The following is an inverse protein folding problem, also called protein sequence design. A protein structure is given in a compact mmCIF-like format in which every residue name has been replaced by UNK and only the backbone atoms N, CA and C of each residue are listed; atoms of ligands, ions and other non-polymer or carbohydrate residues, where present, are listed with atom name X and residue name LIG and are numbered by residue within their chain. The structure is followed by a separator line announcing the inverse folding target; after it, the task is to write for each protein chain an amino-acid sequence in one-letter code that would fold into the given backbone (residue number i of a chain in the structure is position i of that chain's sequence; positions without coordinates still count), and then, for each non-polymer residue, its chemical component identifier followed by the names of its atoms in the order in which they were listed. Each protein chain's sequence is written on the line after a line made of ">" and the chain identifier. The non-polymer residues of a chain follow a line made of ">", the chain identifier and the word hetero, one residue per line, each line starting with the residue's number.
data_IF_835358767235
#
_entry.id   IF_835358767235
#
_cell.length_a   1.000
_cell.length_b   1.000
_cell.length_c   1.000
_cell.angle_alpha   90.00
_cell.angle_beta   90.00
_cell.angle_gamma   90.00
#
_symmetry.space_group_name_H-M   'P 1'
#
loop_
_entity.id
_entity.type
_entity.pdbx_description
1 polymer ?
#
# COMPACT_ATOMS: atom_id res chain seq x y z
N UNK A 1 -9.93 -13.35 0.53
CA UNK A 1 -9.71 -14.92 0.41
C UNK A 1 -8.93 -15.38 1.25
N UNK A 2 -9.95 -16.67 1.95
CA UNK A 2 -9.15 -17.41 2.70
C UNK A 2 -8.17 -18.41 1.65
N UNK A 3 -7.13 -18.83 2.16
CA UNK A 3 -6.23 -20.10 1.74
C UNK A 3 -6.74 -21.29 2.19
N UNK A 4 -6.80 -21.76 1.04
CA UNK A 4 -7.40 -23.75 1.58
C UNK A 4 -6.10 -24.58 1.85
N UNK A 5 -4.71 -23.77 1.45
CA UNK A 5 -3.37 -24.47 2.63
C UNK A 5 -2.26 -23.65 2.38
N UNK A 6 -1.02 -24.13 3.07
CA UNK A 6 -0.18 -23.34 2.75
C UNK A 6 0.61 -22.99 1.44
N UNK A 7 0.40 -24.29 0.98
CA UNK A 7 1.22 -24.28 -0.75
C UNK A 7 0.57 -23.10 -1.61
N UNK A 8 -0.79 -23.22 -1.55
CA UNK A 8 -1.55 -22.42 -2.28
C UNK A 8 -1.43 -20.57 -1.62
N UNK A 9 -1.20 -20.28 -0.29
CA UNK A 9 -0.70 -19.03 0.25
C UNK A 9 0.39 -18.62 -0.34
N UNK A 10 1.48 -20.17 -0.41
CA UNK A 10 2.85 -19.68 -0.61
C UNK A 10 2.98 -18.91 -1.79
N UNK A 11 2.20 -20.05 -2.86
CA UNK A 11 2.08 -19.79 -4.78
C UNK A 11 1.92 -18.26 -4.27
N UNK A 12 0.90 -17.81 -3.94
CA UNK A 12 0.25 -16.29 -4.32
C UNK A 12 1.19 -15.76 -3.59
N UNK A 13 2.31 -15.91 -2.70
CA UNK A 13 3.16 -14.89 -2.32
C UNK A 13 3.71 -14.53 -3.28
N UNK A 14 4.28 -15.30 -4.08
CA UNK A 14 5.10 -15.71 -5.11
C UNK A 14 4.91 -14.80 -6.43
N UNK A 15 3.65 -14.51 -6.23
CA UNK A 15 2.59 -14.35 -7.82
C UNK A 15 1.48 -12.86 -7.28
N UNK A 16 2.41 -11.38 -6.62
CA UNK A 16 1.62 -10.95 -6.07
C UNK A 16 1.25 -9.67 -7.32
N UNK A 17 -0.33 -9.27 -7.26
CA UNK A 17 -0.77 -8.52 -8.31
C UNK A 17 0.20 -7.13 -8.38
N UNK A 18 0.60 -7.41 -9.44
CA UNK A 18 1.71 -5.56 -10.26
C UNK A 18 1.06 -4.14 -9.95
N UNK A 19 -0.46 -4.16 -9.34
CA UNK A 19 -0.84 -2.93 -9.44
C UNK A 19 -1.28 -2.14 -10.39
N UNK A 20 -2.37 -1.04 -10.59
CA UNK A 20 -2.65 -0.20 -11.97
C UNK A 20 -1.58 0.89 -12.04
N UNK A 21 -0.54 0.55 -13.02
CA UNK A 21 -0.23 1.79 -13.46
C UNK A 21 -0.96 2.92 -14.61
N UNK A 22 -1.81 2.59 -14.88
CA UNK A 22 -2.79 3.48 -15.36
C UNK A 22 -3.60 4.37 -14.60
N UNK A 23 -3.84 3.59 -13.29
CA UNK A 23 -4.33 4.64 -12.12
C UNK A 23 -3.23 5.72 -11.40
N UNK A 24 -2.39 5.02 -11.44
CA UNK A 24 -1.09 6.18 -10.98
C UNK A 24 -0.83 7.35 -11.47
N UNK A 25 -0.80 7.29 -13.07
CA UNK A 25 -0.45 7.93 -14.19
C UNK A 25 -1.82 8.79 -14.51
N UNK A 26 -2.92 8.47 -13.93
CA UNK A 26 -4.02 9.37 -14.34
C UNK A 26 -4.01 10.35 -12.75
N UNK A 27 -3.73 9.48 -11.64
CA UNK A 27 -3.34 10.93 -10.36
C UNK A 27 -2.53 11.76 -11.08
N UNK A 28 -1.15 10.93 -11.58
CA UNK A 28 0.15 12.27 -12.01
C UNK A 28 -0.07 12.92 -12.67
N UNK A 29 -1.46 13.04 -13.61
CA UNK A 29 -1.91 13.87 -14.52
C UNK A 29 -2.40 14.72 -14.36
N UNK A 30 -3.26 14.28 -12.93
CA UNK A 30 -4.44 15.21 -12.58
C UNK A 30 -3.41 16.35 -11.48
N UNK A 31 -2.39 15.58 -10.50
CA UNK A 31 -2.07 16.98 -9.75
C UNK A 31 -0.94 17.93 -10.49
N UNK A 32 -0.58 17.71 -11.88
CA UNK A 32 0.10 18.45 -12.72
C UNK A 32 -1.05 19.73 -13.17
N UNK A 33 -2.06 19.34 -12.98
CA UNK A 33 -3.52 20.33 -13.20
C UNK A 33 -4.54 20.99 -12.31
N UNK A 34 -3.95 20.85 -11.05
CA UNK A 34 -4.32 21.37 -10.21
C UNK A 34 -4.31 22.81 -9.77
N UNK A 35 -4.85 23.80 -9.21
CA UNK A 35 -4.57 25.15 -8.57
C UNK A 35 -3.36 25.06 -7.77
N UNK A 36 -1.98 24.35 -7.98
CA UNK A 36 -0.72 24.60 -7.26
C UNK A 36 0.55 24.94 -8.17
N UNK A 37 1.27 25.57 -7.62
CA UNK A 37 2.82 25.29 -8.39
C UNK A 37 2.92 23.57 -8.69
N UNK A 38 3.64 23.22 -9.98
CA UNK A 38 4.00 21.90 -10.03
C UNK A 38 5.01 21.27 -8.93
N UNK A 39 4.49 20.14 -8.35
CA UNK A 39 5.11 19.12 -7.38
C UNK A 39 5.48 20.27 -6.02
N UNK A 40 4.56 20.97 -5.62
CA UNK A 40 4.19 21.90 -4.68
C UNK A 40 3.82 21.38 -3.10
N UNK A 41 3.50 20.07 -3.62
CA UNK A 41 3.13 19.10 -2.22
C UNK A 41 4.37 17.99 -2.16
N UNK A 42 5.00 17.62 -3.00
CA UNK A 42 6.20 16.67 -2.57
C UNK A 42 5.44 15.35 -2.58
N UNK A 43 5.97 14.74 -1.86
CA UNK A 43 5.69 13.45 -0.86
C UNK A 43 3.76 13.13 -1.44
N UNK A 44 3.10 13.92 -0.65
CA UNK A 44 1.75 13.87 -0.84
C UNK A 44 1.29 13.55 -2.14
N UNK A 45 1.88 13.76 -3.46
CA UNK A 45 1.50 13.90 -5.01
C UNK A 45 1.88 12.28 -5.09
N UNK A 46 3.18 11.76 -4.59
CA UNK A 46 3.48 10.53 -4.50
C UNK A 46 2.76 9.46 -3.57
N UNK A 47 2.35 10.06 -2.69
CA UNK A 47 1.52 9.23 -1.57
C UNK A 47 0.11 8.68 -2.60
N UNK A 48 -0.77 9.73 -3.05
CA UNK A 48 -1.76 9.50 -3.95
C UNK A 48 -1.90 8.86 -5.22
N UNK A 49 -0.62 9.28 -5.79
CA UNK A 49 -0.43 8.18 -6.74
C UNK A 49 0.14 6.60 -6.67
N UNK A 50 0.78 6.16 -5.37
CA UNK A 50 1.09 5.39 -4.88
C UNK A 50 -0.13 4.37 -4.39
N UNK A 51 -1.31 5.23 -3.42
CA UNK A 51 -2.36 4.64 -2.92
C UNK A 51 -3.52 4.32 -4.15
N UNK A 52 -3.87 4.99 -5.25
CA UNK A 52 -4.16 5.12 -6.33
C UNK A 52 -3.58 3.84 -7.61
N UNK A 53 -2.34 3.20 -7.48
CA UNK A 53 -1.72 2.46 -8.15
C UNK A 53 -2.77 0.95 -7.55
N UNK A 54 -2.43 1.02 -6.12
CA UNK A 54 -2.89 -0.79 -5.24
C UNK A 54 -4.43 -0.02 -5.22
N UNK A 55 -5.54 0.57 -5.24
CA UNK A 55 -6.69 0.44 -5.53
C UNK A 55 -7.14 0.24 -6.86
N UNK A 56 -6.21 0.61 -7.92
CA UNK A 56 -7.28 0.43 -9.06
C UNK A 56 -7.97 1.96 -9.35
N UNK A 57 -7.54 3.03 -8.79
CA UNK A 57 -8.86 3.62 -9.04
C UNK A 57 -7.85 5.45 -9.30
N UNK A 58 -8.54 6.02 -9.99
CA UNK A 58 -7.51 7.52 -10.36
C UNK A 58 -8.25 8.37 -9.32
N UNK A 59 -9.18 7.76 -8.74
CA UNK A 59 -9.39 8.86 -7.29
C UNK A 59 -9.38 8.02 -6.41
N UNK A 60 -8.20 8.04 -5.53
CA UNK A 60 -8.35 7.04 -4.35
C UNK A 60 -9.05 7.84 -3.01
N UNK A 61 -9.36 6.77 -2.24
CA UNK A 61 -10.35 7.54 -1.03
C UNK A 61 -9.59 6.68 -0.38
N UNK A 62 -9.51 6.75 1.53
CA UNK A 62 -9.71 6.08 2.96
C UNK A 62 -10.70 6.05 3.40
N UNK A 63 -11.85 5.48 3.48
CA UNK A 63 -13.01 5.06 3.70
C UNK A 63 -12.80 4.28 5.16
N UNK A 64 -12.51 3.37 4.82
CA UNK A 64 -12.04 2.00 5.69
C UNK A 64 -10.72 2.16 5.74
N UNK A 65 -10.11 2.40 6.98
CA UNK A 65 -8.87 2.14 7.31
C UNK A 65 -8.97 1.24 8.36
N UNK A 66 -7.72 0.19 8.37
CA UNK A 66 -7.13 -0.54 9.13
C UNK A 66 -6.18 -0.32 10.10
N UNK A 67 -6.16 -0.87 11.46
CA UNK A 67 -4.78 -1.33 11.97
C UNK A 67 -4.61 -2.65 12.70
N UNK A 68 -3.99 -3.28 12.49
CA UNK A 68 -3.72 -4.33 13.15
C UNK A 68 -2.73 -4.68 13.87
N UNK A 69 -2.36 -4.93 15.23
CA UNK A 69 -1.40 -5.11 16.25
C UNK A 69 -0.59 -6.46 16.33
N UNK A 70 -0.21 -6.96 15.90
CA UNK A 70 0.38 -7.79 16.44
C UNK A 70 1.49 -7.90 17.30
N UNK A 71 0.86 -8.68 18.46
CA UNK A 71 1.83 -8.56 20.02
C UNK A 71 2.33 -10.37 20.33
N UNK A 72 3.67 -10.44 20.82
CA UNK A 72 4.16 -11.61 20.65
C UNK A 72 5.12 -11.39 21.81
N UNK A 73 5.65 -12.46 22.58
CA UNK A 73 6.68 -12.55 23.80
C UNK A 73 7.44 -13.46 22.56
N UNK A 74 8.98 -12.99 23.27
CA UNK A 74 10.17 -13.92 22.73
C UNK A 74 10.78 -15.10 24.02
N UNK A 75 11.37 -15.89 24.11
CA UNK A 75 11.62 -16.51 24.89
C UNK A 75 12.95 -15.70 25.33
N UNK A 76 14.03 -15.41 24.19
CA UNK A 76 14.82 -15.02 23.87
C UNK A 76 15.62 -13.83 25.18
N UNK A 77 13.99 -13.07 25.50
CA UNK A 77 14.56 -11.89 26.41
C UNK A 77 14.40 -12.57 27.50
N UNK A 78 14.67 -14.03 27.97
CA UNK A 78 15.12 -14.80 29.42
C UNK A 78 16.26 -14.31 29.56
N UNK A 79 17.14 -14.22 28.65
CA UNK A 79 18.44 -14.41 28.25
C UNK A 79 19.18 -12.84 28.84
N UNK A 80 18.47 -11.71 28.99
CA UNK A 80 19.10 -10.07 29.68
C UNK A 80 18.68 -9.42 28.35
N UNK A 81 17.98 -9.76 26.94
CA UNK A 81 18.40 -9.04 25.92
C UNK A 81 16.77 -8.29 25.46
N UNK A 82 16.56 -7.51 25.11
CA UNK A 82 15.52 -6.36 24.59
C UNK A 82 15.86 -5.94 23.01
#
# INVERSE_FOLDING_TARGET
>A
MPFKSLDELRATCLDLPAGSDAAANAVARRQDTLTKPQGSLGRLETIAAWLARWQGRDMPKLGRVKVFVFAGNHGVTAQGVS
#
